data_IF_486906771090
#
_entry.id   IF_486906771090
#
_cell.length_a   1.000
_cell.length_b   1.000
_cell.length_c   1.000
_cell.angle_alpha   90.00
_cell.angle_beta   90.00
_cell.angle_gamma   90.00
#
_symmetry.space_group_name_H-M   'P 1'
#
loop_
_entity.id
_entity.type
_entity.pdbx_description
1 polymer ?
#
# COMPACT_ATOMS: atom_id res chain seq x y z
N UNK A 1 -1.11 2.65 18.04
CA UNK A 1 -1.88 2.81 18.33
C UNK A 1 -2.48 2.39 19.60
N UNK A 2 -3.06 3.17 20.54
CA UNK A 2 -3.25 3.08 22.13
C UNK A 2 -3.02 3.99 23.04
N UNK A 3 -2.03 4.86 22.44
CA UNK A 3 -1.79 6.35 23.35
C UNK A 3 -2.54 7.30 23.20
N UNK A 4 -3.27 7.44 21.98
CA UNK A 4 -3.41 9.17 21.46
C UNK A 4 -5.30 8.67 20.89
N UNK A 5 -5.69 7.25 21.81
CA UNK A 5 -7.00 6.94 21.26
C UNK A 5 -7.75 6.58 20.01
N UNK A 6 -6.95 7.01 19.28
CA UNK A 6 -7.15 6.62 17.90
C UNK A 6 -7.35 4.53 17.75
N UNK A 7 -8.44 4.70 17.08
CA UNK A 7 -9.01 2.95 16.83
C UNK A 7 -8.83 3.10 15.34
N UNK A 8 -8.57 1.35 15.23
CA UNK A 8 -8.05 0.97 13.88
C UNK A 8 -9.43 1.32 12.77
N UNK A 9 -10.56 0.95 13.33
CA UNK A 9 -11.78 1.11 12.53
C UNK A 9 -12.13 2.51 11.99
N UNK A 10 -11.73 3.31 12.65
CA UNK A 10 -12.13 4.69 12.23
C UNK A 10 -10.62 5.23 11.60
N UNK A 11 -9.38 4.93 11.73
CA UNK A 11 -8.37 4.88 10.66
C UNK A 11 -8.92 4.21 9.30
N UNK A 12 -9.09 3.08 8.97
CA UNK A 12 -9.59 2.29 7.72
C UNK A 12 -10.44 2.71 7.24
N UNK A 13 -11.69 3.09 8.09
CA UNK A 13 -12.95 4.42 7.70
C UNK A 13 -12.56 5.38 6.98
N UNK A 14 -11.24 6.19 7.70
CA UNK A 14 -10.38 7.40 6.78
C UNK A 14 -10.00 7.40 5.91
N UNK A 15 -9.31 6.00 5.40
CA UNK A 15 -8.82 5.20 4.28
C UNK A 15 -9.42 5.39 3.23
N UNK A 16 -10.74 4.62 3.29
CA UNK A 16 -11.58 4.29 2.49
C UNK A 16 -11.96 5.31 1.87
N UNK A 17 -12.71 6.42 2.90
CA UNK A 17 -12.89 8.00 2.70
C UNK A 17 -12.12 8.72 1.49
N UNK A 18 -10.72 8.75 2.14
CA UNK A 18 -9.83 8.84 0.97
C UNK A 18 -9.95 8.62 -0.54
N UNK A 19 -9.47 6.99 -0.37
CA UNK A 19 -9.44 6.22 -1.69
C UNK A 19 -10.76 6.76 -2.21
N UNK A 20 -12.25 6.88 -1.78
CA UNK A 20 -13.11 7.02 -2.98
C UNK A 20 -13.04 8.10 -3.14
N UNK A 21 -12.70 9.37 -2.56
CA UNK A 21 -12.67 10.89 -2.92
C UNK A 21 -11.42 10.89 -4.41
N UNK A 22 -10.09 10.19 -4.30
CA UNK A 22 -9.72 10.27 -5.16
C UNK A 22 -9.92 9.68 -6.56
N UNK A 23 -10.68 8.62 -6.35
CA UNK A 23 -11.05 7.80 -7.30
C UNK A 23 -11.85 8.29 -7.75
N UNK A 24 -12.92 9.08 -7.28
CA UNK A 24 -14.31 9.99 -7.96
C UNK A 24 -13.70 11.58 -8.48
N UNK A 25 -12.50 11.59 -8.17
CA UNK A 25 -11.50 12.92 -8.78
C UNK A 25 -10.71 11.91 -10.06
N UNK A 26 -10.75 10.76 -10.37
CA UNK A 26 -9.87 10.16 -10.96
C UNK A 26 -8.52 10.04 -10.81
N UNK A 27 -8.23 10.79 -9.51
CA UNK A 27 -6.58 10.71 -9.30
C UNK A 27 -6.08 9.28 -9.03
N UNK A 28 -4.82 8.96 -9.80
CA UNK A 28 -4.01 7.90 -9.95
C UNK A 28 -3.84 7.38 -8.47
N UNK A 29 -3.75 6.32 -7.91
CA UNK A 29 -3.52 6.21 -6.47
C UNK A 29 -2.27 5.05 -6.71
N UNK A 30 -0.50 5.38 -6.08
CA UNK A 30 0.17 4.82 -6.38
C UNK A 30 0.00 4.36 -4.47
N UNK A 31 -0.09 2.83 -4.56
CA UNK A 31 0.64 2.35 -2.84
C UNK A 31 1.94 1.99 -3.36
N UNK A 32 2.32 2.30 -1.78
CA UNK A 32 3.75 1.99 -1.82
C UNK A 32 4.00 1.50 -0.02
N UNK A 33 4.47 0.08 -0.01
CA UNK A 33 4.80 -0.54 1.32
C UNK A 33 6.37 -0.67 1.00
N UNK A 34 6.75 0.70 1.89
CA UNK A 34 8.28 0.58 2.34
C UNK A 34 8.58 0.07 3.37
N UNK A 35 7.92 -0.75 4.26
CA UNK A 35 8.31 -1.45 5.61
C UNK A 35 8.68 -2.97 4.90
N UNK A 36 10.28 -3.17 5.95
CA UNK A 36 10.22 -4.71 5.86
C UNK A 36 9.65 -5.53 6.80
N UNK A 37 9.53 -6.28 6.81
CA UNK A 37 8.87 -7.88 7.68
C UNK A 37 8.15 -7.19 9.36
N UNK A 38 9.81 -6.74 9.60
CA UNK A 38 9.03 -6.47 11.01
C UNK A 38 8.80 -4.76 11.08
N UNK A 39 7.90 -4.18 9.91
CA UNK A 39 6.72 -3.61 10.25
C UNK A 39 5.77 -3.84 9.66
N UNK A 40 5.46 -5.10 9.37
CA UNK A 40 4.42 -5.86 8.74
C UNK A 40 3.88 -6.28 9.95
N UNK A 41 2.39 -7.07 10.56
CA UNK A 41 1.52 -7.14 11.22
C UNK A 41 0.03 -6.74 11.25
N UNK A 42 -0.82 -8.02 11.91
CA UNK A 42 -2.22 -8.12 12.01
C UNK A 42 -2.73 -6.33 11.46
N UNK A 43 -2.68 -5.35 11.78
CA UNK A 43 -3.06 -4.44 11.79
C UNK A 43 -2.49 -3.56 10.91
N UNK A 44 -1.24 -3.59 10.21
CA UNK A 44 -0.65 -3.61 8.89
C UNK A 44 -2.01 -3.82 7.70
N UNK A 45 -1.77 -5.33 8.08
CA UNK A 45 -2.21 -5.89 7.07
C UNK A 45 -3.98 -5.65 6.94
N UNK A 46 -4.37 -5.39 8.12
CA UNK A 46 -6.50 -5.02 7.82
C UNK A 46 -6.25 -3.53 6.59
N UNK A 47 -4.96 -2.73 6.72
CA UNK A 47 -4.95 -1.38 6.17
C UNK A 47 -4.66 -1.48 4.77
N UNK A 48 -3.50 -2.76 4.26
CA UNK A 48 -2.85 -3.47 2.84
C UNK A 48 -4.53 -3.78 2.37
N UNK A 49 -4.87 -4.97 3.17
CA UNK A 49 -5.90 -5.38 2.56
C UNK A 49 -7.51 -4.10 2.10
N UNK A 50 -7.57 -3.23 2.90
CA UNK A 50 -8.39 -2.33 2.18
C UNK A 50 -7.75 -1.66 1.58
N UNK A 51 -6.69 -0.82 1.52
CA UNK A 51 -5.97 0.36 0.59
C UNK A 51 -5.34 -0.51 -1.03
N UNK A 52 -4.44 -1.23 -0.76
CA UNK A 52 -3.79 -2.57 -2.31
C UNK A 52 -4.74 -2.17 -3.22
N UNK A 53 -5.65 -3.09 -2.89
CA UNK A 53 -6.45 -3.29 -4.21
C UNK A 53 -7.26 -2.34 -4.71
N UNK A 54 -7.07 -0.63 -4.08
CA UNK A 54 -7.62 0.23 -5.08
C UNK A 54 -6.88 1.09 -5.79
N UNK A 55 -5.48 0.80 -5.86
CA UNK A 55 -3.71 1.14 -6.12
C UNK A 55 -4.02 0.91 -7.95
N UNK A 56 -3.58 2.23 -8.58
CA UNK A 56 -2.82 1.96 -9.73
C UNK A 56 -1.91 0.97 -10.05
N UNK A 57 -0.86 1.26 -8.64
CA UNK A 57 0.48 1.23 -8.78
C UNK A 57 0.74 0.91 -7.35
N UNK A 58 2.08 -0.48 -7.52
CA UNK A 58 2.21 -0.86 -5.90
C UNK A 58 3.54 -0.75 -5.87
N UNK A 59 3.95 -0.04 -5.66
CA UNK A 59 5.62 -0.51 -4.34
C UNK A 59 6.40 -0.85 -3.84
N UNK A 60 6.86 -1.71 -3.41
CA UNK A 60 6.74 -3.02 -2.15
C UNK A 60 8.56 -2.83 -1.93
N UNK A 61 8.61 -2.98 -0.55
CA UNK A 61 10.01 -3.48 -0.29
C UNK A 61 9.96 -5.09 -0.55
N UNK A 62 11.16 -5.84 -1.05
CA UNK A 62 10.78 -7.33 -0.64
C UNK A 62 10.78 -7.99 0.85
N UNK A 63 11.27 -7.58 1.36
CA UNK A 63 11.07 -8.18 2.61
C UNK A 63 10.03 -7.35 3.65
N UNK A 64 8.94 -6.70 3.26
CA UNK A 64 7.40 -6.27 3.07
C UNK A 64 6.46 -7.29 2.79
N UNK A 65 7.05 -8.45 1.60
CA UNK A 65 5.80 -8.40 1.18
C UNK A 65 6.33 -10.40 1.08
N UNK A 66 7.00 -10.97 2.18
CA UNK A 66 7.36 -12.26 2.28
C UNK A 66 6.10 -12.92 2.33
N UNK A 67 5.38 -13.11 2.58
CA UNK A 67 3.99 -13.84 2.42
C UNK A 67 3.06 -13.80 1.30
N UNK A 68 3.52 -12.88 0.25
CA UNK A 68 3.09 -12.62 -0.99
C UNK A 68 1.70 -11.76 -0.88
N UNK A 69 1.24 -11.06 -0.07
CA UNK A 69 -0.04 -10.08 0.61
C UNK A 69 -0.22 -9.47 -0.37
N UNK A 70 0.78 -8.53 -0.48
CA UNK A 70 1.27 -7.50 -2.23
C UNK A 70 1.07 -8.50 -3.55
N UNK A 71 1.47 -9.10 -3.82
CA UNK A 71 1.96 -9.74 -4.92
C UNK A 71 0.46 -10.70 -5.15
N UNK A 72 -0.66 -11.20 -4.40
CA UNK A 72 -1.65 -11.98 -4.25
C UNK A 72 -2.27 -10.61 -4.79
N UNK A 73 -2.80 -10.51 -4.05
CA UNK A 73 -3.41 -8.34 -4.64
C UNK A 73 -3.43 -7.76 -5.61
N UNK A 74 -2.19 -7.76 -5.92
CA UNK A 74 -2.11 -7.34 -7.51
C UNK A 74 -1.86 -8.33 -8.87
N UNK A 75 -1.65 -9.31 -8.32
CA UNK A 75 -2.54 -10.20 -9.32
C UNK A 75 -3.85 -10.09 -9.10
N UNK A 76 -4.24 -10.27 -8.49
CA UNK A 76 -6.05 -10.71 -8.53
C UNK A 76 -6.48 -9.44 -8.96
N UNK A 77 -6.11 -7.92 -8.62
CA UNK A 77 -6.52 -7.01 -9.04
C UNK A 77 -5.75 -6.66 -10.42
N UNK A 78 -5.51 -6.78 -11.36
CA UNK A 78 -4.18 -6.84 -12.10
C UNK A 78 -3.37 -5.36 -12.14
N UNK A 79 -3.08 -5.39 -11.15
CA UNK A 79 -2.44 -3.88 -10.26
C UNK A 79 -1.09 -4.14 -10.82
N UNK A 80 -0.19 -2.95 -11.64
CA UNK A 80 1.41 -3.79 -11.67
C UNK A 80 2.10 -3.13 -10.55
N UNK A 81 2.62 -3.97 -10.10
CA UNK A 81 3.70 -3.84 -8.99
C UNK A 81 5.22 -4.00 -9.34
N UNK A 82 6.41 -3.38 -8.82
CA UNK A 82 7.45 -3.49 -8.61
C UNK A 82 7.75 -4.13 -6.98
N UNK A 83 8.95 -4.73 -6.88
CA UNK A 83 9.30 -5.38 -5.58
C UNK A 83 10.92 -4.62 -5.97
N UNK A 84 11.48 -4.43 -4.93
CA UNK A 84 12.94 -3.61 -4.67
C UNK A 84 13.34 -4.34 -3.16
N UNK A 85 15.06 -4.16 -3.60
CA UNK A 85 15.56 -5.06 -1.84
C UNK A 85 15.98 -4.08 -1.23
N UNK A 86 15.17 -2.65 -0.84
CA UNK A 86 15.29 -1.56 -0.16
C UNK A 86 14.63 -0.41 -0.33
N UNK A 87 14.07 0.11 1.08
CA UNK A 87 13.25 2.00 0.70
C UNK A 87 13.85 2.86 0.29
N UNK A 88 15.60 3.09 -0.25
CA UNK A 88 16.42 3.45 -0.95
C UNK A 88 16.33 3.80 -2.49
N UNK A 89 15.09 2.16 -3.06
CA UNK A 89 15.43 2.06 -3.93
C UNK A 89 13.90 2.07 -4.50
N UNK A 90 13.00 2.69 -4.21
CA UNK A 90 11.93 3.00 -4.33
C UNK A 90 11.52 4.02 -5.30
N UNK A 91 12.86 5.03 -5.31
CA UNK A 91 12.81 6.02 -6.02
C UNK A 91 12.58 6.01 -7.68
N UNK A 92 13.47 4.80 -7.88
CA UNK A 92 13.53 4.48 -9.58
C UNK A 92 12.31 4.27 -9.84
N UNK A 93 11.53 3.18 -9.26
CA UNK A 93 10.15 2.94 -9.87
C UNK A 93 8.96 3.90 -9.78
N UNK A 94 9.50 4.73 -8.43
CA UNK A 94 8.72 6.05 -8.59
C UNK A 94 8.54 6.96 -9.88
N UNK A 95 9.67 7.58 -9.99
CA UNK A 95 10.58 8.46 -11.28
C UNK A 95 9.43 7.61 -12.79
N UNK A 96 9.81 6.76 -13.04
CA UNK A 96 9.07 5.79 -13.91
C UNK A 96 7.95 5.86 -14.63
N UNK A 97 7.35 6.29 -13.35
CA UNK A 97 5.36 6.53 -13.37
C UNK A 97 4.96 7.99 -13.82
N UNK A 98 5.87 8.94 -13.86
CA UNK A 98 5.98 10.35 -14.03
C UNK A 98 7.08 10.47 -15.54
N UNK A 99 7.67 10.05 -16.65
CA UNK A 99 8.11 10.24 -17.39
C UNK A 99 6.93 9.58 -18.36
#
# INVERSE_FOLDING_TARGET
MGAAGIKAEDELARAEKLIKAAKAKNIKIIGMHIGGEARRGELSDKFVRVAAPYCDYLIVVNDGNKDGLFTKTAAEKKIPMDTVPKITNTVEPLKKLFE
#
